data_IF_513390610163
#
_entry.id   IF_513390610163
#
_cell.length_a   1.000
_cell.length_b   1.000
_cell.length_c   1.000
_cell.angle_alpha   90.00
_cell.angle_beta   90.00
_cell.angle_gamma   90.00
#
_symmetry.space_group_name_H-M   'P 1'
#
loop_
_entity.id
_entity.type
_entity.pdbx_description
1 polymer ?
#
# COMPACT_ATOMS: atom_id res chain seq x y z
N UNK A 1 -8.19 -4.02 -12.89
CA UNK A 1 -8.85 -3.03 -12.08
C UNK A 1 -10.14 -2.93 -11.89
N UNK A 2 -11.21 -2.47 -11.05
CA UNK A 2 -11.90 -2.70 -10.76
C UNK A 2 -13.49 -1.68 -12.05
N UNK A 3 -13.97 -2.69 -12.09
CA UNK A 3 -15.60 -2.02 -13.54
C UNK A 3 -15.36 -0.38 -13.03
N UNK A 4 -15.81 0.74 -13.74
CA UNK A 4 -15.87 1.72 -14.12
C UNK A 4 -17.23 2.04 -12.81
N UNK A 5 -18.36 1.30 -13.05
CA UNK A 5 -19.22 1.08 -12.34
C UNK A 5 -19.55 0.83 -11.04
N UNK A 6 -18.19 0.44 -10.37
CA UNK A 6 -17.84 -0.02 -8.81
C UNK A 6 -18.10 0.91 -7.88
N UNK A 7 -17.80 2.18 -8.33
CA UNK A 7 -17.72 3.28 -7.38
C UNK A 7 -19.28 3.77 -7.74
N UNK A 8 -20.06 3.36 -8.03
CA UNK A 8 -21.37 4.25 -7.86
C UNK A 8 -22.34 3.30 -6.76
N UNK A 9 -23.09 4.07 -6.50
CA UNK A 9 -23.96 3.70 -4.97
C UNK A 9 -24.48 2.04 -5.00
N UNK A 10 -24.48 1.59 -3.82
CA UNK A 10 -24.94 -0.07 -4.25
C UNK A 10 -23.84 -0.75 -4.78
N UNK A 11 -22.49 -0.40 -5.64
CA UNK A 11 -22.28 -1.70 -5.93
C UNK A 11 -20.52 -1.62 -5.96
N UNK A 12 -20.41 -1.68 -4.29
CA UNK A 12 -19.10 -1.31 -3.79
C UNK A 12 -19.35 -3.32 -3.04
N UNK A 13 -18.38 -3.72 -2.55
CA UNK A 13 -17.97 -5.35 -2.22
C UNK A 13 -19.18 -5.01 -0.63
N UNK A 14 -19.73 -6.32 -0.58
CA UNK A 14 -20.26 -6.20 0.47
C UNK A 14 -19.39 -6.71 2.20
N UNK A 15 -19.72 -6.44 3.07
CA UNK A 15 -19.01 -6.64 4.25
C UNK A 15 -18.99 -8.24 4.49
N UNK A 16 -19.77 -8.97 3.69
CA UNK A 16 -19.12 -10.44 3.75
C UNK A 16 -18.56 -10.96 3.31
N UNK A 17 -18.31 -10.14 1.61
CA UNK A 17 -17.18 -10.59 0.88
C UNK A 17 -15.70 -9.96 0.95
N UNK A 18 -15.83 -9.03 1.79
CA UNK A 18 -14.48 -8.23 2.13
C UNK A 18 -14.07 -9.11 3.25
N UNK A 19 -14.85 -9.69 4.38
CA UNK A 19 -14.45 -10.84 5.74
C UNK A 19 -13.75 -12.23 4.89
N UNK A 20 -15.01 -12.54 3.88
CA UNK A 20 -13.86 -13.93 2.96
C UNK A 20 -12.49 -13.75 2.56
N UNK A 21 -12.68 -12.38 2.05
CA UNK A 21 -11.51 -12.40 1.20
C UNK A 21 -10.46 -12.05 2.23
N UNK A 22 -10.44 -11.39 3.68
CA UNK A 22 -9.49 -11.03 5.06
C UNK A 22 -9.45 -12.39 5.16
N UNK A 23 -9.98 -13.64 5.52
CA UNK A 23 -9.43 -14.44 5.85
C UNK A 23 -8.58 -15.08 4.88
N UNK A 24 -9.13 -15.47 3.85
CA UNK A 24 -8.28 -16.27 2.65
C UNK A 24 -7.19 -15.14 2.80
N UNK A 25 -7.06 -14.29 2.54
CA UNK A 25 -5.29 -13.61 2.61
C UNK A 25 -4.37 -14.07 3.58
N UNK A 26 -5.41 -13.62 5.08
CA UNK A 26 -4.92 -13.92 6.23
C UNK A 26 -4.65 -15.94 6.56
N UNK A 27 -5.09 -16.28 5.36
CA UNK A 27 -5.09 -18.17 5.98
C UNK A 27 -5.55 -18.44 7.10
N UNK A 28 -6.66 -17.51 8.01
CA UNK A 28 -7.50 -18.03 9.28
C UNK A 28 -8.91 -17.95 8.98
N UNK A 29 -9.50 -18.87 9.17
CA UNK A 29 -10.61 -18.59 9.61
C UNK A 29 -12.02 -18.43 10.35
N UNK A 30 -10.91 -18.45 11.25
CA UNK A 30 -11.37 -17.72 12.78
C UNK A 30 -11.63 -16.61 12.89
N UNK A 31 -11.50 -15.62 11.73
CA UNK A 31 -11.69 -14.37 12.11
C UNK A 31 -13.20 -13.66 12.11
N UNK A 32 -13.93 -13.28 12.94
CA UNK A 32 -15.47 -13.32 12.51
C UNK A 32 -16.11 -12.21 12.07
N UNK A 33 -15.20 -11.20 12.18
CA UNK A 33 -15.64 -10.01 11.50
C UNK A 33 -14.70 -8.76 11.15
N UNK A 34 -15.20 -7.95 10.20
CA UNK A 34 -14.55 -7.39 9.69
C UNK A 34 -15.15 -5.74 9.91
N UNK A 35 -14.33 -4.93 9.99
CA UNK A 35 -15.04 -3.32 10.62
C UNK A 35 -14.42 -2.08 8.97
N UNK A 36 -15.31 -2.00 8.68
CA UNK A 36 -15.84 -1.44 7.34
C UNK A 36 -16.58 0.14 7.61
N UNK A 37 -15.64 1.14 7.14
CA UNK A 37 -16.03 2.19 7.28
C UNK A 37 -15.47 3.46 6.51
N UNK A 38 -16.36 3.97 5.82
CA UNK A 38 -16.26 5.16 5.02
C UNK A 38 -15.44 6.39 6.09
N UNK A 39 -14.36 6.57 4.95
CA UNK A 39 -13.78 7.93 5.62
C UNK A 39 -14.44 9.03 5.65
N UNK A 40 -14.91 9.85 6.80
CA UNK A 40 -15.68 11.13 6.88
C UNK A 40 -14.62 12.34 6.92
N UNK A 41 -14.96 13.37 6.61
CA UNK A 41 -14.26 14.92 6.27
C UNK A 41 -14.37 15.23 8.32
N UNK A 42 -13.46 15.34 8.61
CA UNK A 42 -13.40 15.71 10.66
C UNK A 42 -14.63 16.98 10.80
N UNK A 43 -14.34 18.04 10.05
CA UNK A 43 -15.51 18.71 9.87
C UNK A 43 -16.34 18.78 8.60
N UNK A 44 -17.57 18.92 8.88
CA UNK A 44 -18.57 18.84 8.32
C UNK A 44 -18.72 20.14 6.92
N UNK A 45 -18.84 19.69 5.77
CA UNK A 45 -18.15 20.68 4.81
C UNK A 45 -16.99 20.31 4.38
N UNK A 46 -15.90 20.11 4.69
CA UNK A 46 -14.76 20.44 4.38
C UNK A 46 -14.18 19.41 3.61
N UNK A 47 -13.06 19.36 2.81
CA UNK A 47 -12.57 18.23 1.78
C UNK A 47 -12.41 16.93 2.75
N UNK A 48 -12.04 16.12 1.95
CA UNK A 48 -11.36 14.81 2.51
C UNK A 48 -10.12 14.38 2.90
N UNK A 49 -9.20 15.75 2.10
CA UNK A 49 -7.31 15.73 2.44
C UNK A 49 -7.10 14.99 4.07
N UNK A 50 -8.07 15.59 4.93
CA UNK A 50 -7.35 14.95 6.52
C UNK A 50 -7.60 13.61 6.21
N UNK A 51 -8.40 13.05 5.83
CA UNK A 51 -8.89 11.81 6.56
C UNK A 51 -8.00 10.58 5.19
N UNK A 52 -7.91 11.26 3.69
CA UNK A 52 -6.93 11.37 3.40
C UNK A 52 -5.05 10.74 3.92
N UNK A 53 -4.94 12.04 4.41
CA UNK A 53 -3.80 12.01 4.85
C UNK A 53 -3.58 10.61 5.71
N UNK A 54 -4.49 10.64 6.87
CA UNK A 54 -4.50 9.79 8.17
C UNK A 54 -4.28 8.85 7.26
N UNK A 55 -5.20 7.83 6.42
CA UNK A 55 -4.75 6.90 5.83
C UNK A 55 -3.58 6.15 5.26
N UNK A 56 -3.07 7.71 5.14
CA UNK A 56 -1.64 7.20 4.27
C UNK A 56 -0.08 7.19 5.26
N UNK A 57 -0.63 7.70 6.47
CA UNK A 57 0.40 7.80 8.24
C UNK A 57 1.16 5.96 8.43
N UNK A 58 0.69 5.00 7.51
CA UNK A 58 1.01 3.81 8.59
C UNK A 58 1.35 3.03 7.21
N UNK A 59 2.13 2.94 6.16
CA UNK A 59 2.48 2.27 5.96
C UNK A 59 4.21 0.95 6.91
N UNK A 60 4.48 2.16 7.65
CA UNK A 60 5.32 0.86 8.49
C UNK A 60 4.92 1.96 9.77
N UNK A 61 5.18 1.41 10.70
CA UNK A 61 5.06 2.06 12.66
C UNK A 61 6.32 2.69 12.41
N UNK A 62 6.66 3.66 12.72
CA UNK A 62 8.16 4.83 13.18
C UNK A 62 8.51 3.60 13.77
N UNK A 63 8.21 3.42 14.90
CA UNK A 63 8.87 2.50 15.83
C UNK A 63 9.74 0.97 15.65
N UNK A 64 8.82 0.46 14.26
CA UNK A 64 9.54 -0.31 13.68
C UNK A 64 11.03 0.02 12.95
N UNK A 65 10.92 1.04 12.66
CA UNK A 65 11.59 1.59 12.07
C UNK A 65 13.04 1.73 12.34
N UNK A 66 12.55 2.33 13.66
CA UNK A 66 13.88 3.02 14.76
C UNK A 66 14.30 1.95 15.32
N UNK A 67 13.83 0.45 15.58
CA UNK A 67 14.00 -0.55 16.13
C UNK A 67 15.21 -1.38 15.94
N UNK A 68 15.30 -1.41 14.66
CA UNK A 68 16.24 -2.14 13.52
C UNK A 68 16.66 -1.28 12.55
N UNK A 69 18.41 -0.68 12.69
CA UNK A 69 18.82 -0.20 11.22
C UNK A 69 18.89 -1.11 10.34
N UNK A 70 18.86 -2.27 10.58
CA UNK A 70 18.93 -3.29 9.00
C UNK A 70 17.85 -2.96 8.32
N UNK A 71 16.75 -3.11 8.91
CA UNK A 71 14.97 -3.08 8.61
C UNK A 71 14.87 -1.69 7.37
N UNK A 72 15.48 -0.42 8.66
CA UNK A 72 15.50 0.57 8.11
C UNK A 72 16.52 1.01 6.31
N UNK A 73 17.30 0.14 6.63
CA UNK A 73 18.28 0.80 5.48
C UNK A 73 17.91 -0.62 4.06
N UNK A 74 17.40 -1.44 4.06
CA UNK A 74 16.78 -2.63 3.38
C UNK A 74 15.39 -1.78 3.32
N UNK A 75 14.58 -1.49 4.15
CA UNK A 75 13.10 -1.32 3.40
C UNK A 75 13.60 0.61 2.55
N UNK A 76 14.50 1.18 2.70
CA UNK A 76 14.75 2.15 1.68
C UNK A 76 15.51 2.27 0.87
N UNK A 77 16.23 1.11 0.28
CA UNK A 77 16.72 0.55 -1.04
C UNK A 77 15.83 -0.49 -1.88
N UNK A 78 15.22 -0.80 -1.01
CA UNK A 78 13.83 -1.82 -1.86
C UNK A 78 12.73 -1.11 -2.30
N UNK A 79 12.50 0.28 -1.48
CA UNK A 79 11.42 0.55 -2.09
C UNK A 79 12.02 1.94 -2.76
N UNK A 80 13.03 2.31 -3.13
CA UNK A 80 14.24 3.16 -3.64
C UNK A 80 13.57 2.95 -5.28
N UNK A 81 12.94 3.97 -5.92
CA UNK A 81 12.71 4.33 -6.77
C UNK A 81 11.63 3.61 -7.05
N UNK A 82 10.95 3.02 -6.18
CA UNK A 82 9.33 2.76 -6.76
C UNK A 82 8.34 3.95 -6.29
N UNK A 83 7.15 3.75 -7.11
CA UNK A 83 6.08 5.02 -6.89
C UNK A 83 5.19 4.07 -5.69
N UNK A 84 5.20 4.92 -4.68
CA UNK A 84 4.25 4.69 -3.58
C UNK A 84 3.27 4.87 -3.34
N UNK A 85 3.02 6.35 -4.75
CA UNK A 85 1.65 6.79 -5.07
C UNK A 85 1.69 6.93 -6.49
N UNK A 86 0.32 6.03 -6.76
CA UNK A 86 -0.33 5.76 -7.75
C UNK A 86 -1.55 7.13 -8.05
N UNK A 87 -1.27 8.05 -8.54
CA UNK A 87 -2.78 9.00 -8.28
C UNK A 87 -3.24 8.41 -9.85
N UNK A 88 -4.51 8.77 -9.52
CA UNK A 88 -5.62 8.87 -11.11
C UNK A 88 -6.73 9.57 -10.35
N UNK A 89 -7.26 10.26 -11.35
CA UNK A 89 -8.38 11.40 -11.58
C UNK A 89 -7.90 12.61 -10.85
N UNK A 90 -8.87 13.55 -10.12
CA UNK A 90 -8.19 14.86 -9.79
C UNK A 90 -7.23 14.97 -8.68
N UNK A 91 -6.64 13.65 -8.30
CA UNK A 91 -5.39 13.75 -7.49
C UNK A 91 -4.23 13.42 -8.49
N UNK A 92 -4.10 13.20 -9.88
CA UNK A 92 -3.38 13.35 -10.37
C UNK A 92 -2.66 14.40 -11.17
N UNK A 93 -3.56 15.76 -10.84
CA UNK A 93 -2.42 17.06 -11.46
C UNK A 93 -1.94 17.54 -10.58
N UNK A 94 -2.44 17.32 -8.56
CA UNK A 94 -2.01 18.16 -7.07
C UNK A 94 -0.42 17.07 -7.17
N UNK A 95 -1.00 16.07 -7.75
CA UNK A 95 0.60 14.76 -6.91
C UNK A 95 1.49 14.08 -8.20
N UNK A 96 1.40 14.55 -9.32
CA UNK A 96 2.28 14.81 -10.42
C UNK A 96 3.65 15.65 -10.21
N UNK A 97 4.36 14.42 -9.67
CA UNK A 97 5.70 15.21 -9.28
C UNK A 97 6.08 15.09 -11.28
N UNK A 98 6.99 16.09 -11.72
CA UNK A 98 7.66 16.21 -12.97
C UNK A 98 8.84 14.86 -12.82
N UNK A 99 8.58 13.71 -12.89
CA UNK A 99 9.63 12.79 -13.07
C UNK A 99 10.58 13.35 -14.50
N UNK A 100 11.74 13.37 -14.13
CA UNK A 100 12.89 13.63 -15.20
C UNK A 100 12.27 12.17 -16.75
N UNK A 101 12.31 12.10 -17.72
CA UNK A 101 12.02 11.42 -18.39
C UNK A 101 13.54 10.46 -18.39
N UNK A 102 14.45 10.47 -17.57
CA UNK A 102 15.04 9.99 -17.31
C UNK A 102 14.80 9.25 -16.39
N UNK A 103 13.85 9.62 -15.17
CA UNK A 103 13.57 8.34 -14.34
C UNK A 103 12.66 7.21 -14.91
N UNK A 104 12.07 7.67 -15.55
CA UNK A 104 10.94 7.13 -16.12
C UNK A 104 11.86 5.97 -17.32
N UNK A 105 12.74 5.71 -17.84
CA UNK A 105 13.01 5.23 -18.46
C UNK A 105 13.92 3.97 -17.93
N UNK A 106 14.46 3.78 -16.33
CA UNK A 106 14.73 3.21 -15.81
C UNK A 106 14.29 2.05 -15.33
N UNK A 107 13.04 2.24 -15.55
CA UNK A 107 12.16 0.74 -15.89
C UNK A 107 11.93 0.50 -17.15
N UNK A 108 12.53 0.41 -18.22
CA UNK A 108 12.43 -0.08 -19.34
C UNK A 108 13.70 -0.32 -20.04
N UNK A 109 14.87 -0.32 -19.55
CA UNK A 109 16.09 -0.78 -19.88
C UNK A 109 16.23 -2.00 -19.04
N UNK A 110 15.22 -3.36 -19.36
CA UNK A 110 15.43 -4.34 -19.59
C UNK A 110 16.26 -4.82 -20.68
N UNK A 111 17.76 -4.58 -20.36
CA UNK A 111 18.23 -5.32 -20.82
C UNK A 111 18.48 -6.90 -20.64
N UNK A 112 18.40 -7.42 -21.87
CA UNK A 112 18.36 -8.80 -22.59
C UNK A 112 19.23 -9.83 -21.39
N UNK A 113 17.55 -10.46 -20.48
CA UNK A 113 18.33 -11.37 -19.80
C UNK A 113 17.19 -11.16 -18.78
N UNK A 114 15.86 -12.17 -18.97
CA UNK A 114 15.03 -12.93 -18.26
C UNK A 114 15.47 -13.07 -17.64
N UNK A 115 16.03 -13.21 -16.35
CA UNK A 115 16.55 -14.05 -15.19
C UNK A 115 15.18 -13.37 -14.03
N UNK A 116 14.05 -14.27 -14.08
CA UNK A 116 13.30 -13.80 -12.82
C UNK A 116 13.77 -13.78 -11.81
N UNK A 117 14.23 -11.81 -11.42
CA UNK A 117 14.86 -12.43 -10.03
C UNK A 117 13.38 -12.04 -9.17
N UNK A 118 13.57 -12.92 -8.58
CA UNK A 118 12.06 -13.58 -7.68
C UNK A 118 12.97 -12.15 -6.35
N UNK A 119 11.84 -11.63 -6.13
CA UNK A 119 11.81 -10.34 -5.47
C UNK A 119 12.34 -11.08 -4.18
N UNK A 120 13.79 -11.09 -3.88
CA UNK A 120 14.18 -11.72 -2.38
C UNK A 120 13.78 -10.86 -1.74
N UNK A 121 13.13 -11.33 -0.83
CA UNK A 121 12.69 -10.64 0.32
C UNK A 121 12.97 -11.14 1.61
N UNK A 122 13.72 -9.60 2.04
CA UNK A 122 14.71 -9.76 3.11
C UNK A 122 14.01 -9.48 4.53
N UNK A 123 13.08 -9.38 4.23
CA UNK A 123 12.42 -9.23 5.77
C UNK A 123 10.69 -9.63 5.72
N UNK A 124 10.38 -10.44 6.69
CA UNK A 124 8.85 -10.62 6.90
C UNK A 124 8.50 -10.15 8.28
N UNK A 125 7.10 -10.24 8.45
CA UNK A 125 6.61 -10.23 9.39
C UNK A 125 6.46 -11.26 10.57
N UNK A 126 7.20 -11.35 11.41
CA UNK A 126 7.67 -12.33 12.49
C UNK A 126 6.15 -11.59 14.00
N UNK A 127 4.65 -12.93 13.74
CA UNK A 127 3.60 -13.11 14.63
C UNK A 127 3.82 -13.37 15.98
N UNK A 128 4.91 -14.01 16.08
CA UNK A 128 5.04 -14.28 17.50
C UNK A 128 6.32 -13.13 18.11
N UNK A 129 7.08 -12.30 17.36
CA UNK A 129 7.61 -11.07 17.67
C UNK A 129 6.84 -10.11 17.89
N UNK A 130 5.96 -10.24 17.05
CA UNK A 130 5.19 -8.59 16.35
C UNK A 130 6.01 -7.48 15.50
N UNK A 131 7.22 -8.01 15.05
CA UNK A 131 8.20 -6.96 14.95
C UNK A 131 8.51 -7.81 13.07
N UNK A 132 8.96 -6.79 12.07
CA UNK A 132 9.61 -7.32 10.90
C UNK A 132 11.03 -8.06 11.58
N UNK A 133 11.89 -9.01 11.22
CA UNK A 133 13.15 -10.08 11.23
C UNK A 133 13.14 -10.23 9.83
N UNK A 134 14.53 -10.10 9.57
CA UNK A 134 15.25 -10.66 8.75
C UNK A 134 14.81 -12.23 8.38
N UNK A 135 14.14 -12.41 6.69
CA UNK A 135 13.84 -14.23 6.55
C UNK A 135 15.61 -14.93 7.33
#
# INVERSE_FOLDING_TARGET
MVPAGYFKAGKYLSQKKWLQTWRDCMRDQSITQVDIRTVKPKIVGEDLQNGIIETLKYSTKPAELVSDKSFLFNLTEQVSGLRFIATGGVLKGLLKNDASEKEMIMADESGEGDEKIEPDLWFLWNRQRRRYSKV
#
